data_IF_132371751475
#
_entry.id   IF_132371751475
#
_cell.length_a   1.000
_cell.length_b   1.000
_cell.length_c   1.000
_cell.angle_alpha   90.00
_cell.angle_beta   90.00
_cell.angle_gamma   90.00
#
_symmetry.space_group_name_H-M   'P 1'
#
loop_
_entity.id
_entity.type
_entity.pdbx_description
1 polymer ?
#
# COMPACT_ATOMS: atom_id res chain seq x y z
N UNK A 1 17.30 -7.08 2.72
CA UNK A 1 16.79 -5.95 2.53
C UNK A 1 16.22 -5.22 3.52
N UNK A 2 15.86 -4.17 4.60
CA UNK A 2 15.16 -3.72 5.77
C UNK A 2 14.36 -2.92 4.99
N UNK A 3 13.38 -3.23 4.71
CA UNK A 3 12.59 -1.68 4.60
C UNK A 3 11.81 -1.34 5.22
N UNK A 4 12.44 0.47 4.94
CA UNK A 4 11.96 1.07 6.22
C UNK A 4 10.59 0.82 6.83
N UNK A 5 10.21 1.33 7.79
CA UNK A 5 8.68 1.08 8.52
C UNK A 5 7.98 1.94 7.99
N UNK A 6 7.13 2.18 7.07
CA UNK A 6 5.96 3.07 6.75
C UNK A 6 5.56 3.61 7.84
N UNK A 7 5.29 5.21 7.27
CA UNK A 7 5.29 5.97 8.08
C UNK A 7 3.82 6.20 8.69
N UNK A 8 3.56 6.96 9.55
CA UNK A 8 2.37 7.36 10.53
C UNK A 8 1.17 7.80 9.30
N UNK A 9 1.47 8.08 7.96
CA UNK A 9 0.80 8.33 7.12
C UNK A 9 0.47 7.46 6.41
N UNK A 10 1.17 7.09 6.00
CA UNK A 10 1.55 5.59 4.99
C UNK A 10 0.48 4.63 5.27
N UNK A 11 0.56 4.51 6.55
CA UNK A 11 -0.05 3.43 7.25
C UNK A 11 -1.57 3.70 7.76
N UNK A 12 -1.70 5.06 7.89
CA UNK A 12 -3.35 5.36 7.89
C UNK A 12 -3.88 5.52 6.61
N UNK A 13 -3.40 5.61 5.35
CA UNK A 13 -3.46 5.95 3.97
C UNK A 13 -3.90 4.01 3.57
N UNK A 14 -3.06 3.39 4.30
CA UNK A 14 -3.47 1.55 4.08
C UNK A 14 -4.24 1.43 4.69
N UNK A 15 -4.97 1.97 5.88
CA UNK A 15 -6.10 1.64 6.62
C UNK A 15 -7.19 1.98 5.98
N UNK A 16 -7.52 3.25 5.85
CA UNK A 16 -7.83 3.97 4.92
C UNK A 16 -8.58 2.97 3.82
N UNK A 17 -7.56 2.74 3.10
CA UNK A 17 -7.24 2.08 1.70
C UNK A 17 -7.90 0.67 1.96
N UNK A 18 -7.71 -0.33 3.18
CA UNK A 18 -8.19 -1.32 3.47
C UNK A 18 -9.92 -1.36 3.94
N UNK A 19 -9.87 -0.23 5.13
CA UNK A 19 -11.43 0.28 5.27
C UNK A 19 -12.29 -0.32 3.76
N UNK A 20 -11.90 1.20 2.71
CA UNK A 20 -12.87 0.64 1.23
C UNK A 20 -13.00 -0.13 0.10
N UNK A 21 -11.84 -1.14 0.64
CA UNK A 21 -12.03 -2.09 -0.25
C UNK A 21 -11.90 -3.56 0.57
N UNK A 22 -12.11 -3.69 1.88
CA UNK A 22 -12.39 -4.44 2.60
C UNK A 22 -10.88 -5.67 2.44
N UNK A 23 -11.19 -7.03 2.68
CA UNK A 23 -10.16 -8.58 2.50
C UNK A 23 -9.62 -8.26 1.27
N UNK A 24 -10.00 -8.03 0.44
CA UNK A 24 -9.18 -8.38 -0.78
C UNK A 24 -8.59 -6.79 -1.11
N UNK A 25 -8.14 -5.59 0.04
CA UNK A 25 -7.52 -4.36 -0.37
C UNK A 25 -5.90 -5.10 -0.94
N UNK A 26 -5.43 -5.44 -0.08
CA UNK A 26 -3.92 -6.12 -0.90
C UNK A 26 -3.98 -6.60 -2.08
N UNK A 27 -4.72 -7.37 -2.75
CA UNK A 27 -4.39 -7.69 -4.29
C UNK A 27 -5.47 -6.39 -5.19
N UNK A 28 -5.99 -5.95 -4.60
CA UNK A 28 -6.40 -4.39 -5.20
C UNK A 28 -4.98 -3.44 -5.54
N UNK A 29 -5.00 -3.19 -4.34
CA UNK A 29 -3.57 -2.31 -4.31
C UNK A 29 -2.49 -2.91 -5.31
N UNK A 30 -2.09 -3.86 -4.89
CA UNK A 30 -0.82 -4.56 -5.61
C UNK A 30 -1.36 -4.44 -7.05
N UNK A 31 -2.84 -4.87 -7.78
CA UNK A 31 -2.81 -4.62 -9.14
C UNK A 31 -3.07 -3.39 -9.60
N UNK A 32 -3.25 -2.56 -9.00
CA UNK A 32 -3.34 -0.74 -8.81
C UNK A 32 -1.79 -0.40 -9.05
N UNK A 33 -0.73 -0.76 -8.14
CA UNK A 33 0.53 -0.60 -8.40
C UNK A 33 1.33 -1.24 -9.52
N UNK A 34 0.39 -2.29 -10.20
CA UNK A 34 1.12 -3.04 -11.48
C UNK A 34 0.13 -2.32 -12.74
N UNK A 35 -0.80 -1.31 -12.55
CA UNK A 35 -1.31 -1.11 -13.38
C UNK A 35 -1.01 0.74 -13.75
N UNK A 36 0.10 1.01 -12.77
CA UNK A 36 0.52 2.47 -12.96
C UNK A 36 -0.67 3.22 -12.58
N UNK A 37 -1.26 3.19 -11.67
CA UNK A 37 -2.09 4.19 -10.84
C UNK A 37 -3.19 4.30 -10.85
N UNK A 38 -4.19 4.00 -9.40
CA UNK A 38 -5.21 4.51 -9.00
C UNK A 38 -5.43 5.73 -9.54
N UNK A 39 -6.87 6.16 -9.52
CA UNK A 39 -6.95 7.69 -9.18
C UNK A 39 -7.36 8.22 -8.21
N UNK A 40 -7.46 6.87 -6.93
CA UNK A 40 -7.48 7.15 -5.65
C UNK A 40 -6.08 6.79 -4.88
N UNK A 41 -4.56 6.70 -5.47
CA UNK A 41 -3.75 6.82 -5.15
C UNK A 41 -2.97 8.02 -4.41
N UNK A 42 -3.59 7.92 -3.40
CA UNK A 42 -2.57 9.00 -2.19
C UNK A 42 -1.08 9.03 -2.36
N UNK A 43 -0.70 10.33 -2.51
CA UNK A 43 0.93 10.58 -2.46
C UNK A 43 1.59 9.20 -1.84
N UNK A 44 1.33 9.35 -0.18
CA UNK A 44 1.67 8.19 0.14
C UNK A 44 2.01 6.92 0.01
N UNK A 45 1.09 6.31 -0.61
CA UNK A 45 0.88 4.56 -0.87
C UNK A 45 2.08 4.80 -2.56
N UNK A 46 2.28 5.77 -3.45
CA UNK A 46 3.44 6.29 -3.97
C UNK A 46 4.25 5.84 -3.88
N UNK A 47 4.87 6.95 -2.67
CA UNK A 47 6.14 6.94 -2.04
C UNK A 47 6.34 5.27 -1.22
N UNK A 48 5.38 4.95 -0.70
CA UNK A 48 5.19 3.13 -0.10
C UNK A 48 5.85 2.00 -1.11
N UNK A 49 4.69 2.77 -2.31
CA UNK A 49 5.60 1.15 -3.62
C UNK A 49 6.96 1.62 -3.69
N UNK A 50 7.50 3.16 -4.44
CA UNK A 50 9.08 3.58 -4.61
C UNK A 50 10.03 3.11 -3.51
N UNK A 51 9.27 2.90 -2.32
CA UNK A 51 10.42 2.75 -1.58
C UNK A 51 10.20 1.11 -1.01
N UNK A 52 9.25 0.31 -0.77
CA UNK A 52 9.19 -1.16 -0.35
C UNK A 52 8.83 -1.61 -1.44
N UNK A 53 7.87 -1.77 -2.57
CA UNK A 53 7.68 -2.30 -3.66
C UNK A 53 6.85 -3.46 -3.34
N UNK A 54 5.97 -4.05 -4.68
CA UNK A 54 5.03 -5.21 -4.20
C UNK A 54 5.29 -6.67 -3.33
N UNK A 55 6.58 -6.87 -3.11
CA UNK A 55 7.01 -7.63 -2.41
C UNK A 55 6.60 -7.78 -0.69
N UNK A 56 7.16 -6.28 -0.62
CA UNK A 56 6.65 -5.70 1.22
C UNK A 56 5.21 -5.94 1.27
N UNK A 57 4.69 -5.81 0.26
CA UNK A 57 3.11 -5.58 0.55
C UNK A 57 2.40 -7.02 0.61
N UNK A 58 2.67 -7.88 0.02
CA UNK A 58 2.30 -8.94 0.56
C UNK A 58 2.85 -9.67 1.85
N UNK A 59 4.10 -9.59 2.25
CA UNK A 59 4.72 -9.59 4.05
C UNK A 59 4.09 -8.46 4.67
N UNK A 60 3.59 -7.57 4.63
CA UNK A 60 3.09 -6.54 4.98
C UNK A 60 1.72 -7.30 6.15
N UNK A 61 1.59 -7.20 7.25
CA UNK A 61 0.33 -7.48 8.11
C UNK A 61 0.36 -5.95 8.66
N UNK A 62 -0.67 -5.64 8.60
CA UNK A 62 -1.48 -4.24 8.94
C UNK A 62 -1.99 -5.20 10.86
N UNK A 63 -1.06 -4.62 11.56
CA UNK A 63 -1.98 -4.77 13.36
C UNK A 63 -3.34 -4.86 13.65
#
# INVERSE_FOLDING_TARGET
MAYADPTEDQKAALCAYRERHGKRWKSHLLADWLKSGAPDERPELRQLRNSHGPSWLLAYRLP
#
